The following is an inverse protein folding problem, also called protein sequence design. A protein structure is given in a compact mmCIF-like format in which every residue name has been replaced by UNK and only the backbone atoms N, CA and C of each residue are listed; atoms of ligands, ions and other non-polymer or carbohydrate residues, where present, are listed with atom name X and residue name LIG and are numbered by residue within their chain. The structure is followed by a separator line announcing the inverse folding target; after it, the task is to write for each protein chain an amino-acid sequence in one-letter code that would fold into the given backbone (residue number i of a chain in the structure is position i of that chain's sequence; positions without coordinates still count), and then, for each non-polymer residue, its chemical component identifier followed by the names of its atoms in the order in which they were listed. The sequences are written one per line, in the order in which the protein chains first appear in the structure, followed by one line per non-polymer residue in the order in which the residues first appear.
data_IF_184862624823
#
_entry.id   IF_184862624823
#
_cell.length_a   1.000
_cell.length_b   1.000
_cell.length_c   1.000
_cell.angle_alpha   90.00
_cell.angle_beta   90.00
_cell.angle_gamma   90.00
#
_symmetry.space_group_name_H-M   'P 1'
#
loop_
_entity.id
_entity.type
_entity.pdbx_description
1 polymer ?
#
# COMPACT_ATOMS: atom_id res chain seq x y z
N UNK A 1 -16.66 -19.99 13.78
CA UNK A 1 -18.07 -19.11 13.40
C UNK A 1 -18.28 -18.23 14.33
N UNK A 2 -17.12 -18.00 15.38
CA UNK A 2 -16.89 -16.79 16.65
C UNK A 2 -17.03 -15.37 15.75
N UNK A 3 -16.27 -14.85 15.40
CA UNK A 3 -15.62 -13.85 14.53
C UNK A 3 -16.83 -12.65 13.81
N UNK A 4 -17.57 -14.03 12.86
CA UNK A 4 -18.40 -13.32 12.19
C UNK A 4 -20.37 -12.78 12.96
N UNK A 5 -20.37 -13.23 13.82
CA UNK A 5 -21.03 -13.12 15.05
C UNK A 5 -20.73 -11.35 16.06
N UNK A 6 -19.48 -11.40 15.96
CA UNK A 6 -18.60 -10.07 16.84
C UNK A 6 -19.04 -8.61 15.72
N UNK A 7 -18.89 -8.98 14.64
CA UNK A 7 -19.16 -7.96 13.33
C UNK A 7 -20.36 -7.58 13.17
N UNK A 8 -21.62 -8.93 13.89
CA UNK A 8 -22.73 -8.43 13.28
C UNK A 8 -23.68 -7.13 13.86
N UNK A 9 -23.30 -7.52 15.53
CA UNK A 9 -23.37 -6.50 16.73
C UNK A 9 -22.46 -5.20 16.12
N UNK A 10 -21.92 -4.57 15.51
CA UNK A 10 -21.30 -3.45 15.38
C UNK A 10 -21.84 -2.59 14.43
N UNK A 11 -22.08 -3.58 13.36
CA UNK A 11 -22.99 -3.21 12.02
C UNK A 11 -24.70 -2.87 12.54
N UNK A 12 -25.14 -3.54 13.86
CA UNK A 12 -26.40 -3.33 13.70
C UNK A 12 -27.05 -1.67 14.70
N UNK A 13 -25.69 -1.05 15.30
CA UNK A 13 -25.88 -0.08 15.62
C UNK A 13 -25.74 1.36 15.11
N UNK A 14 -25.16 0.94 13.84
CA UNK A 14 -24.96 2.07 13.12
C UNK A 14 -26.78 2.38 11.88
N UNK A 15 -27.12 1.09 11.51
CA UNK A 15 -28.15 1.07 10.77
C UNK A 15 -29.45 1.03 11.31
N UNK A 16 -29.86 0.99 12.16
CA UNK A 16 -31.13 0.96 13.23
C UNK A 16 -32.09 -0.19 13.05
N UNK A 17 -32.59 -0.40 14.11
CA UNK A 17 -33.71 -2.00 14.24
C UNK A 17 -34.25 -2.23 12.96
N UNK A 18 -34.62 -2.03 11.85
CA UNK A 18 -35.39 -2.11 10.23
C UNK A 18 -34.64 -2.61 8.97
N UNK A 19 -33.06 -2.52 9.30
CA UNK A 19 -32.11 -3.43 8.09
C UNK A 19 -31.90 -4.67 8.01
N UNK A 20 -32.38 -5.31 6.88
CA UNK A 20 -32.18 -6.75 6.91
C UNK A 20 -31.10 -6.90 6.12
N UNK A 21 -30.01 -7.92 6.62
CA UNK A 21 -28.83 -7.86 6.25
C UNK A 21 -28.66 -9.39 5.19
N UNK A 22 -28.28 -8.67 3.49
CA UNK A 22 -28.79 -10.38 2.98
C UNK A 22 -26.93 -9.99 2.29
N UNK A 23 -26.71 -11.12 2.38
CA UNK A 23 -25.47 -11.72 2.08
C UNK A 23 -25.10 -11.75 0.78
N UNK A 24 -24.84 -11.67 -0.93
CA UNK A 24 -24.46 -12.33 -1.84
C UNK A 24 -22.74 -12.53 -2.24
N UNK A 25 -22.74 -13.49 -2.68
CA UNK A 25 -22.01 -14.15 -3.66
C UNK A 25 -20.48 -12.75 -3.48
N UNK A 26 -18.89 -13.35 -3.47
CA UNK A 26 -17.84 -12.34 -3.97
C UNK A 26 -18.36 -11.81 -5.24
N UNK A 27 -17.95 -10.27 -4.67
CA UNK A 27 -18.05 -9.11 -5.49
C UNK A 27 -19.44 -8.34 -5.34
N UNK A 28 -20.23 -8.85 -4.39
CA UNK A 28 -21.30 -7.90 -4.58
C UNK A 28 -21.12 -6.72 -4.01
N UNK A 29 -22.69 -6.01 -4.53
CA UNK A 29 -23.41 -4.85 -4.12
C UNK A 29 -23.94 -5.09 -2.53
N UNK A 30 -23.91 -4.08 -1.24
CA UNK A 30 -24.52 -4.64 -0.30
C UNK A 30 -26.01 -4.07 -0.70
N UNK A 31 -27.12 -4.42 -1.00
CA UNK A 31 -28.76 -3.60 -0.76
C UNK A 31 -29.15 -3.97 0.47
N UNK A 32 -28.70 -2.41 0.82
CA UNK A 32 -29.44 -2.21 2.21
C UNK A 32 -30.17 -1.23 2.24
N UNK A 33 -31.46 -1.95 2.81
CA UNK A 33 -33.00 -1.58 2.95
C UNK A 33 -33.83 -0.93 1.38
N UNK A 34 -34.96 -1.35 1.82
CA UNK A 34 -36.26 -0.80 0.62
C UNK A 34 -36.80 0.67 1.08
N UNK A 35 -36.32 1.87 0.40
CA UNK A 35 -36.98 3.27 0.39
C UNK A 35 -38.63 2.88 0.76
N UNK A 36 -39.71 3.79 0.78
CA UNK A 36 -40.86 3.75 0.66
C UNK A 36 -41.32 3.80 -0.99
N UNK A 37 -41.07 4.38 -1.91
CA UNK A 37 -40.65 4.24 -3.26
C UNK A 37 -40.22 3.13 -4.00
N UNK A 38 -40.35 2.22 -3.23
CA UNK A 38 -39.08 1.02 -4.02
C UNK A 38 -37.96 0.67 -4.52
N UNK A 39 -37.26 2.06 -4.63
CA UNK A 39 -35.89 2.15 -5.20
C UNK A 39 -34.81 1.43 -3.81
N UNK A 40 -33.74 0.64 -3.92
CA UNK A 40 -32.97 0.26 -3.21
C UNK A 40 -31.09 0.94 -3.40
N UNK A 41 -30.82 1.30 -2.09
CA UNK A 41 -29.44 2.25 -2.01
C UNK A 41 -28.48 1.21 -2.01
N UNK A 42 -27.47 1.19 -3.30
CA UNK A 42 -26.60 0.48 -3.41
C UNK A 42 -25.43 0.77 -2.63
N UNK A 43 -24.93 0.14 -1.72
CA UNK A 43 -23.46 1.30 -0.67
C UNK A 43 -22.28 0.54 -1.31
N UNK A 44 -21.36 1.35 -1.91
CA UNK A 44 -20.11 -0.21 -2.56
C UNK A 44 -19.35 -0.35 -1.55
N UNK A 45 -19.27 -1.62 -1.68
CA UNK A 45 -18.84 -2.48 -0.05
C UNK A 45 -17.30 -2.31 -0.09
N UNK A 46 -16.81 -1.95 -1.23
CA UNK A 46 -15.12 -1.37 -1.62
C UNK A 46 -14.72 -0.33 -0.50
N UNK A 47 -15.47 0.07 -0.60
CA UNK A 47 -15.39 1.88 -0.05
C UNK A 47 -15.06 1.82 1.64
N UNK A 48 -16.26 0.95 2.35
CA UNK A 48 -16.59 0.76 3.44
C UNK A 48 -15.62 0.16 4.03
N UNK A 49 -15.09 -1.10 3.45
CA UNK A 49 -13.72 -2.00 3.56
C UNK A 49 -12.30 -1.53 3.78
N UNK A 50 -12.23 -0.16 2.52
CA UNK A 50 -10.84 0.26 2.79
C UNK A 50 -10.94 1.14 3.78
N UNK A 51 -11.97 1.93 4.19
CA UNK A 51 -12.31 2.79 5.53
C UNK A 51 -11.82 2.28 6.56
N UNK A 52 -12.39 0.94 6.87
CA UNK A 52 -12.71 -0.22 7.74
C UNK A 52 -10.57 -0.22 8.26
N UNK A 53 -10.05 -0.88 6.69
CA UNK A 53 -8.88 -1.10 6.69
C UNK A 53 -7.95 0.04 7.64
N UNK A 54 -7.97 1.06 6.81
CA UNK A 54 -7.69 2.70 7.64
C UNK A 54 -7.35 2.93 8.54
N UNK A 55 -8.73 2.38 9.31
CA UNK A 55 -8.68 2.68 10.09
C UNK A 55 -8.28 1.52 11.57
N UNK A 56 -7.72 0.48 11.07
CA UNK A 56 -7.52 -0.58 11.81
C UNK A 56 -5.76 -0.34 11.75
N UNK A 57 -4.94 0.03 10.63
CA UNK A 57 -3.95 0.47 11.07
C UNK A 57 -3.46 1.53 11.71
N UNK A 58 -4.92 2.11 12.13
CA UNK A 58 -3.95 3.59 12.99
C UNK A 58 -4.94 2.94 14.80
N UNK A 59 -5.56 2.18 14.71
CA UNK A 59 -6.09 1.57 16.23
C UNK A 59 -5.04 0.58 17.08
N UNK A 60 -4.67 -0.25 15.90
CA UNK A 60 -4.20 -1.67 16.55
C UNK A 60 -2.46 -1.42 16.41
N UNK A 61 -1.46 -1.92 17.05
CA UNK A 61 -0.19 -2.25 17.26
C UNK A 61 0.17 -2.88 15.35
N UNK A 62 0.51 -2.30 14.24
CA UNK A 62 0.83 -3.59 13.25
C UNK A 62 2.34 -4.14 12.73
N UNK A 63 2.45 -4.80 12.09
CA UNK A 63 3.90 -5.10 11.89
C UNK A 63 4.08 -4.27 10.48
N UNK A 64 4.95 -4.01 10.33
CA UNK A 64 5.44 -3.12 9.01
C UNK A 64 6.71 -3.81 8.62
N UNK A 65 6.93 -4.05 7.23
CA UNK A 65 8.23 -4.17 6.55
C UNK A 65 8.67 -2.79 6.09
N UNK A 66 9.68 -2.78 6.05
CA UNK A 66 10.30 -1.58 5.76
C UNK A 66 11.25 -1.72 4.93
N UNK A 67 11.26 -1.66 3.24
CA UNK A 67 12.54 -2.22 2.43
C UNK A 67 13.25 -0.35 1.70
N UNK A 68 14.40 -0.55 2.08
CA UNK A 68 15.28 0.41 1.59
C UNK A 68 15.75 0.33 0.25
N UNK A 69 15.54 0.64 -0.96
CA UNK A 69 15.66 0.56 -1.99
C UNK A 69 16.65 2.06 -2.28
N UNK A 70 17.70 2.69 -1.57
CA UNK A 70 18.41 3.58 -1.71
C UNK A 70 19.63 2.60 -2.30
N UNK A 71 20.16 3.30 -2.86
CA UNK A 71 21.62 2.77 -3.92
C UNK A 71 22.59 4.04 -4.03
N UNK A 72 23.86 3.37 -3.90
CA UNK A 72 24.92 4.23 -4.53
C UNK A 72 25.08 4.28 -5.92
N UNK A 73 24.88 5.26 -7.10
CA UNK A 73 24.89 5.04 -8.27
C UNK A 73 25.21 6.42 -9.01
N UNK A 74 25.96 6.63 -9.65
CA UNK A 74 26.30 8.05 -10.51
C UNK A 74 26.84 8.76 -9.55
N UNK A 75 25.38 10.36 -9.63
CA UNK A 75 26.30 11.05 -8.96
C UNK A 75 24.80 11.30 -7.73
N UNK A 76 24.23 10.29 -7.12
CA UNK A 76 23.73 9.92 -5.87
C UNK A 76 24.56 8.98 -4.92
N UNK A 77 25.02 9.12 -3.44
CA UNK A 77 25.43 8.92 -2.65
C UNK A 77 24.08 7.76 -1.94
N UNK A 78 22.81 8.07 -2.54
CA UNK A 78 22.09 6.78 -1.74
C UNK A 78 21.59 7.53 -0.04
N UNK A 79 21.75 8.58 0.32
CA UNK A 79 22.21 8.84 1.78
C UNK A 79 20.45 9.21 1.99
N UNK A 80 20.17 10.22 1.04
CA UNK A 80 18.53 10.96 1.67
C UNK A 80 17.56 9.40 1.22
N UNK A 81 17.81 8.59 1.17
CA UNK A 81 16.37 7.58 0.90
C UNK A 81 17.24 6.53 2.45
N UNK A 82 18.13 6.54 2.72
CA UNK A 82 18.64 5.88 4.04
C UNK A 82 18.26 6.38 4.82
N UNK A 83 18.42 8.06 5.19
CA UNK A 83 17.68 8.58 6.03
C UNK A 83 16.53 8.61 6.43
N UNK A 84 15.80 8.67 5.31
CA UNK A 84 14.39 8.23 5.53
C UNK A 84 13.60 6.76 5.89
N UNK A 85 14.58 5.90 5.89
CA UNK A 85 14.63 4.62 5.56
C UNK A 85 14.43 4.58 7.43
N UNK A 86 15.51 4.99 7.86
CA UNK A 86 16.00 4.96 9.30
C UNK A 86 15.04 6.67 10.13
N UNK A 87 14.35 7.16 9.84
CA UNK A 87 13.22 8.11 9.62
C UNK A 87 11.95 7.21 9.86
N UNK A 88 11.47 6.22 8.93
CA UNK A 88 10.39 5.63 9.45
C UNK A 88 10.63 4.38 10.50
N UNK A 89 11.50 3.64 10.59
CA UNK A 89 11.65 3.01 11.64
C UNK A 89 11.39 3.31 12.62
N UNK A 90 12.12 4.58 13.19
CA UNK A 90 12.20 5.21 14.53
C UNK A 90 11.14 5.38 14.69
N UNK A 91 10.17 6.48 14.00
CA UNK A 91 9.10 7.02 14.18
C UNK A 91 7.76 6.10 13.82
N UNK A 92 7.87 4.54 13.43
CA UNK A 92 6.86 3.93 13.69
C UNK A 92 7.41 2.99 15.07
N UNK A 93 8.32 2.45 15.59
CA UNK A 93 8.97 2.21 16.64
C UNK A 93 8.20 2.65 17.58
N UNK A 94 8.40 4.31 17.93
CA UNK A 94 8.07 5.15 18.77
C UNK A 94 6.76 4.99 18.77
N UNK A 95 5.77 5.02 18.10
CA UNK A 95 4.15 4.66 17.94
C UNK A 95 4.20 3.34 18.29
N UNK A 96 5.15 2.08 18.94
CA UNK A 96 4.97 1.47 19.20
C UNK A 96 4.44 -0.09 17.98
N UNK A 97 4.79 0.24 16.85
CA UNK A 97 4.14 -0.56 15.47
C UNK A 97 5.65 -1.20 15.59
N UNK A 98 5.74 -2.99 15.40
CA UNK A 98 6.73 -3.57 15.04
C UNK A 98 6.95 -3.49 13.86
N UNK A 99 8.59 -3.70 13.63
CA UNK A 99 9.24 -3.07 12.04
C UNK A 99 10.06 -4.46 12.51
N UNK A 100 10.40 -4.48 10.63
CA UNK A 100 11.44 -5.68 10.32
C UNK A 100 11.41 -4.84 8.69
N UNK A 101 12.81 -5.10 8.34
CA UNK A 101 13.42 -4.26 7.22
C UNK A 101 14.65 -4.91 6.18
N UNK A 102 14.24 -4.89 5.20
CA UNK A 102 15.70 -4.83 4.55
C UNK A 102 16.30 -3.92 3.45
N UNK A 103 17.73 -4.11 3.48
CA UNK A 103 18.54 -2.61 2.69
C UNK A 103 18.69 -3.82 1.61
N UNK A 104 17.72 -2.95 0.37
CA UNK A 104 17.78 -4.37 -0.87
C UNK A 104 19.67 -4.67 -1.57
N UNK A 105 20.17 -3.39 -1.56
CA UNK A 105 21.65 -3.14 -1.74
C UNK A 105 22.63 -4.03 -1.07
N UNK A 106 22.26 -4.24 0.00
CA UNK A 106 23.16 -4.75 0.97
C UNK A 106 22.65 -7.04 0.80
N UNK A 107 22.08 -6.74 -0.37
CA UNK A 107 21.56 -8.26 -0.24
C UNK A 107 20.37 -8.54 0.41
N UNK A 108 20.00 -10.31 0.41
CA UNK A 108 18.80 -10.59 0.89
C UNK A 108 18.56 -11.90 0.40
N UNK A 109 18.13 -13.10 1.52
CA UNK A 109 17.62 -14.45 1.30
C UNK A 109 15.98 -14.21 0.92
N UNK A 110 15.82 -15.35 -0.04
CA UNK A 110 14.55 -14.83 -0.83
C UNK A 110 13.40 -16.07 0.13
N UNK A 111 13.79 -16.73 0.70
CA UNK A 111 12.71 -17.64 1.76
C UNK A 111 12.76 -16.86 3.19
N UNK A 112 13.59 -15.90 3.19
CA UNK A 112 13.14 -14.89 4.55
C UNK A 112 12.38 -13.27 4.02
N UNK A 113 12.70 -13.43 2.81
CA UNK A 113 12.05 -12.08 2.12
C UNK A 113 10.61 -12.78 2.14
N UNK A 114 10.12 -13.83 1.50
CA UNK A 114 9.04 -13.89 1.84
C UNK A 114 8.61 -14.22 2.98
N UNK A 115 8.80 -14.88 3.73
CA UNK A 115 8.52 -14.81 5.40
C UNK A 115 8.02 -12.90 5.81
N UNK A 116 9.04 -12.48 5.44
CA UNK A 116 8.75 -11.33 5.78
C UNK A 116 7.38 -10.40 5.49
N UNK A 117 7.03 -11.00 4.19
CA UNK A 117 5.78 -10.66 3.07
C UNK A 117 4.50 -11.14 3.83
N UNK A 118 4.93 -12.79 4.33
CA UNK A 118 4.28 -13.40 5.15
C UNK A 118 3.37 -12.29 6.61
N UNK A 119 4.30 -12.11 7.22
CA UNK A 119 4.52 -11.51 8.76
C UNK A 119 3.84 -10.06 8.47
N UNK A 120 4.43 -9.46 7.74
CA UNK A 120 3.55 -7.90 7.68
C UNK A 120 2.04 -7.77 7.49
N UNK A 121 1.29 -6.33 7.88
CA UNK A 121 0.82 -5.75 7.78
C UNK A 121 0.71 -4.89 6.77
N UNK A 122 1.72 -4.25 6.46
CA UNK A 122 1.84 -2.83 5.65
C UNK A 122 3.49 -3.24 5.30
N UNK A 123 3.76 -3.15 3.99
CA UNK A 123 5.01 -3.14 3.15
C UNK A 123 5.14 -0.73 3.18
N UNK A 124 6.30 -0.51 2.93
CA UNK A 124 6.79 1.05 2.59
C UNK A 124 8.00 0.30 2.04
N UNK A 125 7.44 1.06 1.13
CA UNK A 125 8.89 0.70 -0.14
C UNK A 125 9.76 2.22 -0.52
N UNK A 126 10.91 2.89 0.46
CA UNK A 126 11.96 3.50 0.47
C UNK A 126 12.35 3.96 -1.12
N UNK A 127 12.51 4.53 -2.00
CA UNK A 127 13.11 4.78 -2.89
C UNK A 127 13.52 5.78 -4.37
N UNK A 128 14.50 6.05 -4.37
CA UNK A 128 14.78 7.12 -5.48
C UNK A 128 13.71 6.66 -6.70
N UNK A 129 13.34 7.66 -7.46
CA UNK A 129 12.77 7.86 -8.52
C UNK A 129 13.90 7.66 -9.49
N UNK A 130 14.42 6.66 -10.27
CA UNK A 130 14.72 6.39 -11.64
C UNK A 130 14.60 6.46 -12.53
N UNK A 131 14.51 7.08 -13.97
CA UNK A 131 14.43 6.76 -15.14
C UNK A 131 12.75 6.80 -15.23
N UNK A 132 12.02 7.62 -14.73
CA UNK A 132 10.18 7.57 -14.57
C UNK A 132 9.87 5.80 -13.57
N UNK A 133 10.95 5.33 -13.05
CA UNK A 133 10.53 3.94 -11.87
C UNK A 133 11.11 4.17 -10.81
N UNK A 134 11.10 2.88 -10.32
CA UNK A 134 12.14 2.37 -9.63
C UNK A 134 13.36 1.80 -9.91
N UNK A 135 14.37 1.94 -9.00
CA UNK A 135 15.65 1.07 -9.26
C UNK A 135 15.87 -0.13 -9.91
N UNK A 136 16.65 -0.15 -10.62
CA UNK A 136 16.75 -1.84 -11.41
C UNK A 136 16.61 -2.73 -9.90
N UNK A 137 17.58 -2.71 -8.93
CA UNK A 137 17.89 -3.18 -7.58
C UNK A 137 16.21 -3.42 -7.06
N UNK A 138 15.93 -2.42 -6.80
CA UNK A 138 14.44 -2.28 -6.34
C UNK A 138 13.16 -3.37 -7.15
N UNK A 139 13.67 -3.41 -8.70
CA UNK A 139 12.61 -4.16 -9.74
C UNK A 139 13.09 -5.70 -9.37
N UNK A 140 14.00 -5.66 -9.69
CA UNK A 140 15.05 -7.10 -9.02
C UNK A 140 14.67 -7.87 -7.83
N UNK A 141 14.45 -7.45 -6.97
CA UNK A 141 13.82 -7.90 -5.68
C UNK A 141 12.45 -8.24 -5.69
N UNK A 142 11.76 -7.38 -6.39
CA UNK A 142 10.18 -7.37 -6.52
C UNK A 142 10.09 -8.44 -6.77
N UNK A 143 10.63 -8.69 -8.76
CA UNK A 143 10.63 -9.94 -9.22
C UNK A 143 11.05 -11.30 -8.71
N UNK A 144 12.20 -11.62 -8.29
CA UNK A 144 13.03 -12.32 -7.69
C UNK A 144 11.96 -13.03 -6.18
N UNK A 145 11.70 -12.06 -5.01
CA UNK A 145 10.72 -12.27 -3.94
C UNK A 145 9.16 -12.81 -4.36
N UNK A 146 8.82 -12.00 -5.34
CA UNK A 146 7.39 -12.42 -5.64
C UNK A 146 7.29 -13.29 -6.58
N UNK A 147 8.28 -14.15 -7.98
CA UNK A 147 8.02 -15.14 -7.87
C UNK A 147 8.36 -16.09 -7.15
N UNK A 148 9.37 -16.20 -5.90
CA UNK A 148 9.70 -17.07 -5.26
C UNK A 148 8.60 -17.31 -3.86
N UNK A 149 7.85 -16.17 -3.96
CA UNK A 149 6.53 -16.46 -3.15
C UNK A 149 5.14 -16.60 -3.90
N UNK A 150 5.35 -17.60 -4.79
CA UNK A 150 4.13 -18.72 -5.66
C UNK A 150 3.46 -19.31 -4.78
N UNK A 151 2.31 -19.47 -4.69
CA UNK A 151 1.43 -20.21 -3.50
C UNK A 151 1.59 -19.83 -2.40
N UNK A 152 2.22 -18.62 -2.39
CA UNK A 152 2.18 -18.38 -0.43
C UNK A 152 1.68 -16.25 -0.56
N UNK A 153 2.27 -15.91 -1.83
CA UNK A 153 1.67 -14.62 -1.56
C UNK A 153 0.36 -14.19 -2.98
N UNK A 154 0.77 -15.12 -3.87
CA UNK A 154 -0.76 -15.13 -4.27
C UNK A 154 -0.51 -16.99 -4.97
N UNK A 155 -1.54 -17.09 -5.13
CA UNK A 155 -2.43 -18.71 -5.41
C UNK A 155 -1.66 -18.73 -7.25
N UNK A 156 -2.28 -17.82 -8.14
CA UNK A 156 -1.99 -17.70 -9.50
C UNK A 156 -2.54 -16.24 -10.20
N UNK A 157 -3.01 -16.27 -11.38
CA UNK A 157 -3.13 -14.68 -11.82
C UNK A 157 -4.82 -14.61 -11.76
N UNK A 158 -5.79 -15.14 -11.27
CA UNK A 158 -7.24 -15.15 -11.02
C UNK A 158 -7.90 -15.41 -11.97
N UNK A 159 -7.78 -15.58 -12.90
CA UNK A 159 -8.49 -16.21 -13.76
C UNK A 159 -8.80 -17.93 -13.94
N UNK A 160 -9.47 -18.41 -14.27
CA UNK A 160 -9.77 -19.85 -14.80
C UNK A 160 -10.32 -20.25 -15.70
N UNK A 161 -10.00 -21.22 -16.49
CA UNK A 161 -10.02 -22.24 -17.88
C UNK A 161 -11.23 -22.10 -18.39
N UNK A 162 -12.78 -21.57 -17.14
CA UNK A 162 -13.99 -21.69 -17.76
C UNK A 162 -14.44 -19.83 -17.90
N UNK A 163 -13.40 -19.26 -17.69
CA UNK A 163 -13.47 -17.53 -17.44
C UNK A 163 -12.05 -17.15 -17.69
N UNK A 164 -11.41 -17.06 -19.13
CA UNK A 164 -9.98 -16.80 -19.15
C UNK A 164 -9.69 -15.26 -19.57
N UNK A 165 -11.04 -14.64 -19.78
CA UNK A 165 -10.86 -13.09 -20.13
C UNK A 165 -11.35 -12.45 -19.04
N UNK A 166 -11.55 -12.74 -17.66
CA UNK A 166 -11.88 -12.42 -16.75
C UNK A 166 -11.13 -12.71 -15.15
N UNK A 167 -11.47 -12.01 -13.98
CA UNK A 167 -10.66 -12.07 -12.96
C UNK A 167 -8.90 -11.81 -12.99
N UNK A 168 -8.19 -11.22 -13.71
CA UNK A 168 -6.94 -11.43 -14.18
C UNK A 168 -6.61 -9.93 -12.64
N UNK A 169 -5.70 -10.43 -11.93
CA UNK A 169 -5.34 -10.07 -10.97
C UNK A 169 -5.59 -10.27 -9.51
N UNK A 170 -6.69 -11.24 -9.78
CA UNK A 170 -7.42 -11.12 -8.10
C UNK A 170 -7.04 -12.57 -6.91
N UNK A 171 -6.29 -13.22 -7.95
CA UNK A 171 -4.97 -14.46 -7.12
C UNK A 171 -4.05 -14.11 -6.26
N UNK A 172 -4.44 -13.06 -5.79
CA UNK A 172 -3.05 -12.48 -4.61
C UNK A 172 -3.88 -13.01 -3.39
N UNK A 173 -2.80 -13.60 -2.06
CA UNK A 173 -3.21 -14.09 -1.29
C UNK A 173 -3.28 -13.16 0.00
N UNK A 174 -2.25 -11.64 -0.11
CA UNK A 174 -2.21 -10.84 1.26
C UNK A 174 -3.09 -9.96 1.01
N UNK A 175 -4.34 -10.84 1.23
CA UNK A 175 -5.77 -9.98 1.14
C UNK A 175 -5.94 -8.79 2.17
N UNK A 176 -5.99 -7.72 2.94
CA UNK A 176 -6.14 -7.06 3.97
C UNK A 176 -4.92 -6.09 4.49
N UNK A 177 -3.55 -6.42 3.53
CA UNK A 177 -2.34 -6.19 3.88
C UNK A 177 -2.25 -4.81 3.13
N UNK A 178 -1.38 -3.70 3.11
CA UNK A 178 -0.98 -2.72 2.29
C UNK A 178 0.26 -2.31 2.10
N UNK A 179 0.67 -1.73 1.07
CA UNK A 179 1.23 -1.10 0.30
C UNK A 179 1.72 0.30 0.61
N UNK A 180 2.75 1.46 0.90
CA UNK A 180 3.21 2.53 0.84
C UNK A 180 4.47 2.74 -0.36
N UNK A 181 3.98 4.00 -1.24
CA UNK A 181 5.55 4.33 -1.62
C UNK A 181 6.17 5.74 -0.88
N UNK A 182 7.48 5.42 -0.60
CA UNK A 182 7.95 6.81 -0.27
C UNK A 182 8.92 6.86 -0.90
N UNK A 183 8.93 8.11 -1.74
CA UNK A 183 9.88 8.51 -3.02
C UNK A 183 10.16 9.76 -2.84
N UNK A 184 12.02 9.73 -3.54
CA UNK A 184 12.99 10.80 -3.48
C UNK A 184 13.03 11.22 -4.96
N UNK A 185 12.87 11.91 -5.31
CA UNK A 185 12.42 12.83 -6.71
C UNK A 185 13.62 13.82 -6.96
N UNK A 186 14.09 14.11 -8.01
CA UNK A 186 14.83 15.40 -8.54
C UNK A 186 14.07 15.87 -9.63
N UNK A 187 12.83 16.36 -9.38
CA UNK A 187 11.56 16.81 -9.86
C UNK A 187 10.73 17.53 -9.43
N UNK A 188 10.18 19.07 -9.34
CA UNK A 188 9.69 19.91 -8.45
C UNK A 188 8.14 18.77 -8.58
N UNK A 189 7.21 19.22 -7.63
CA UNK A 189 5.69 18.44 -7.66
C UNK A 189 4.78 18.96 -8.63
N UNK A 190 5.17 20.44 -9.08
CA UNK A 190 4.39 20.35 -10.28
C UNK A 190 4.60 19.93 -11.67
N UNK A 191 5.55 19.29 -11.63
CA UNK A 191 5.99 18.04 -12.87
C UNK A 191 4.60 16.95 -12.78
N UNK A 192 4.42 16.35 -11.55
CA UNK A 192 3.54 15.22 -11.40
C UNK A 192 2.29 15.84 -11.32
N UNK A 193 1.82 17.55 -10.96
CA UNK A 193 0.67 18.07 -10.63
C UNK A 193 -0.28 18.92 -11.18
N UNK A 194 0.15 19.47 -12.50
CA UNK A 194 0.09 20.62 -13.08
C UNK A 194 0.26 19.86 -14.53
N UNK A 195 -1.12 20.22 -15.30
CA UNK A 195 -1.87 19.39 -16.42
C UNK A 195 -0.84 19.96 -17.97
N UNK A 196 -0.56 20.80 -17.56
CA UNK A 196 0.74 21.20 -19.07
C UNK A 196 2.32 20.60 -18.74
N UNK A 197 2.25 20.16 -17.67
CA UNK A 197 3.79 19.76 -17.23
C UNK A 197 4.23 18.10 -17.58
N UNK A 198 5.49 17.80 -17.60
CA UNK A 198 6.07 16.51 -17.95
C UNK A 198 4.89 15.06 -17.67
N UNK A 199 4.08 15.54 -16.84
CA UNK A 199 3.40 14.02 -15.90
C UNK A 199 1.91 14.14 -16.45
N UNK A 200 1.72 15.47 -17.35
CA UNK A 200 0.68 15.74 -17.34
C UNK A 200 -0.48 15.88 -16.68
N UNK A 201 -0.08 16.12 -15.18
CA UNK A 201 -1.04 16.51 -13.96
C UNK A 201 -1.79 14.85 -13.21
N UNK A 202 -0.95 14.23 -13.89
CA UNK A 202 -1.60 12.46 -13.34
C UNK A 202 -1.76 12.26 -11.97
N UNK A 203 -0.25 12.95 -11.16
CA UNK A 203 0.06 12.32 -10.23
C UNK A 203 0.93 11.57 -10.43
N UNK A 204 2.09 11.55 -8.77
CA UNK A 204 2.70 10.51 -9.12
C UNK A 204 2.64 8.82 -9.11
N UNK A 205 1.36 8.59 -8.25
CA UNK A 205 1.03 7.34 -8.32
C UNK A 205 0.67 6.80 -9.71
N UNK A 206 0.20 7.52 -10.63
CA UNK A 206 0.31 7.27 -12.10
C UNK A 206 1.23 7.27 -12.86
N UNK A 207 2.01 7.72 -12.28
CA UNK A 207 3.30 7.38 -12.87
C UNK A 207 4.40 6.16 -12.58
N UNK A 208 4.04 5.43 -11.16
CA UNK A 208 4.42 4.31 -10.69
C UNK A 208 2.98 3.11 -10.48
N UNK A 209 2.14 3.53 -11.49
CA UNK A 209 0.88 2.47 -11.52
C UNK A 209 1.31 0.84 -11.95
N UNK A 210 2.58 0.86 -12.28
CA UNK A 210 2.97 -0.46 -12.69
C UNK A 210 3.40 -1.29 -11.58
N UNK A 211 3.94 -0.60 -11.10
CA UNK A 211 4.83 -0.97 -9.02
C UNK A 211 3.56 -1.49 -8.64
N UNK A 212 2.62 -0.52 -8.18
CA UNK A 212 1.13 -0.68 -7.53
C UNK A 212 0.26 -1.55 -7.94
N UNK A 213 0.36 -1.78 -9.64
CA UNK A 213 -0.54 -3.10 -9.79
C UNK A 213 0.32 -4.58 -9.34
N UNK A 214 2.18 -4.35 -9.36
CA UNK A 214 2.27 -5.57 -8.90
C UNK A 214 2.48 -6.12 -7.23
N UNK A 215 2.37 -5.07 -6.46
CA UNK A 215 2.06 -5.34 -5.38
C UNK A 215 -0.03 -5.40 -4.84
N UNK A 216 -0.49 -4.79 -5.88
CA UNK A 216 -2.31 -5.21 -6.10
C UNK A 216 -2.39 -7.03 -6.47
N UNK A 217 -1.62 -7.46 -6.94
CA UNK A 217 -1.34 -8.79 -7.92
C UNK A 217 -1.51 -10.11 -6.44
N UNK A 218 -0.47 -9.13 -6.00
CA UNK A 218 -0.36 -10.00 -4.53
C UNK A 218 -1.10 -10.00 -3.39
N UNK A 219 -2.30 -9.06 -3.81
CA UNK A 219 -3.38 -8.84 -2.94
C UNK A 219 -3.44 -7.72 -2.05
N UNK A 220 -2.29 -6.58 -2.04
CA UNK A 220 -1.93 -5.89 -1.23
C UNK A 220 -2.64 -4.78 -1.36
N UNK A 221 -3.57 -3.30 -0.62
CA UNK A 221 -3.87 -2.24 -1.35
C UNK A 221 -3.29 -1.33 -0.95
N UNK A 222 -3.69 0.24 -2.14
CA UNK A 222 -2.30 1.23 -1.62
C UNK A 222 -2.48 2.03 -0.42
N UNK A 223 -1.55 2.39 0.01
CA UNK A 223 -1.79 3.32 0.69
C UNK A 223 -1.19 5.02 0.35
N UNK A 224 -1.60 6.13 0.71
CA UNK A 224 -0.96 7.03 0.42
C UNK A 224 0.27 7.03 0.35
N UNK A 225 0.35 7.76 -0.69
CA UNK A 225 2.01 8.35 -1.10
C UNK A 225 2.62 9.06 -1.16
N UNK A 226 4.22 8.61 0.16
CA UNK A 226 5.13 10.02 -0.09
C UNK A 226 6.00 10.76 -0.79
N UNK A 227 6.59 11.61 -0.70
CA UNK A 227 6.75 12.08 -2.15
C UNK A 227 7.99 13.13 -1.24
N UNK A 228 9.45 13.25 -1.82
CA UNK A 228 10.62 13.96 -1.19
C UNK A 228 10.66 14.69 -3.19
N UNK A 229 10.17 16.15 -3.09
CA UNK A 229 10.53 16.90 -4.54
C UNK A 229 12.19 17.20 -4.62
N UNK A 230 12.56 17.70 -5.67
CA UNK A 230 13.71 18.77 -6.13
C UNK A 230 14.60 17.96 -5.13
N UNK A 231 15.06 16.76 -4.47
CA UNK A 231 16.03 16.44 -4.06
C UNK A 231 17.58 16.91 -3.75
N UNK A 232 17.93 17.10 -5.46
CA UNK A 232 19.41 17.95 -5.67
C UNK A 232 19.35 19.52 -5.94
N UNK A 233 18.19 19.79 -6.64
CA UNK A 233 18.17 21.27 -7.04
C UNK A 233 17.98 21.88 -6.16
N UNK A 234 16.55 21.80 -5.16
CA UNK A 234 16.68 22.71 -3.78
C UNK A 234 16.18 21.74 -2.75
N UNK A 235 17.14 21.11 -2.01
CA UNK A 235 17.08 20.20 -1.43
C UNK A 235 16.70 20.65 0.28
N UNK A 236 15.50 19.93 0.87
CA UNK A 236 15.27 20.48 1.92
C UNK A 236 14.66 19.21 3.58
N UNK A 237 16.11 18.89 3.20
CA UNK A 237 16.10 17.81 3.97
C UNK A 237 15.57 17.98 5.48
N UNK A 238 15.82 18.81 6.03
CA UNK A 238 15.30 18.95 7.28
C UNK A 238 13.00 18.99 7.07
N UNK A 239 12.95 19.44 6.26
CA UNK A 239 11.57 19.85 6.09
C UNK A 239 10.77 18.31 5.33
N UNK A 240 11.66 17.81 4.61
CA UNK A 240 11.16 16.50 3.81
C UNK A 240 10.93 15.31 5.40
N UNK A 241 11.92 15.10 6.33
CA UNK A 241 12.16 14.36 7.53
C UNK A 241 10.50 15.00 8.05
N UNK A 242 10.41 16.18 8.69
CA UNK A 242 9.52 16.76 9.67
C UNK A 242 7.96 15.91 8.87
N UNK A 243 7.77 16.90 7.53
CA UNK A 243 6.42 15.64 6.52
C UNK A 243 6.27 14.27 6.57
N UNK A 244 7.50 13.65 6.33
CA UNK A 244 7.59 12.41 6.28
C UNK A 244 6.80 11.54 8.22
N UNK A 245 7.34 11.80 9.01
CA UNK A 245 7.21 11.79 10.32
C UNK A 245 5.21 11.89 10.03
N UNK A 246 5.21 13.54 9.97
CA UNK A 246 4.10 13.49 9.95
C UNK A 246 2.97 13.23 9.10
N UNK A 247 3.58 12.46 7.54
CA UNK A 247 2.61 11.70 6.83
C UNK A 247 2.65 9.88 7.32
N UNK A 248 3.38 9.76 7.81
CA UNK A 248 3.43 8.03 8.88
C UNK A 248 2.25 8.40 10.25
N UNK A 249 2.52 9.55 10.84
CA UNK A 249 1.70 9.57 12.19
C UNK A 249 -0.08 9.64 11.24
N UNK A 250 -0.01 10.27 9.97
CA UNK A 250 -1.79 10.15 9.81
C UNK A 250 -2.18 9.10 9.08
N UNK A 251 -0.78 8.11 8.22
CA UNK A 251 -1.40 6.79 7.95
C UNK A 251 -1.35 5.55 8.70
N UNK A 252 -0.06 5.87 9.88
CA UNK A 252 -0.12 4.32 10.99
C UNK A 252 -1.01 4.86 12.56
N UNK A 253 -0.58 6.10 12.70
CA UNK A 253 -0.71 7.12 13.70
C UNK A 253 -2.34 6.33 14.59
N UNK A 254 -2.74 6.43 15.97
CA UNK A 254 -3.79 6.65 16.59
C UNK A 254 -4.81 7.63 15.91
N UNK A 255 -6.16 6.97 15.80
CA UNK A 255 -7.55 7.67 15.03
C UNK A 255 -7.71 8.82 15.76
#
# INVERSE_FOLDING_TARGET
MGAARRNYAALSGVLGRRARLVIGAPGGVLRVGRLRNGSFFAVRIGRLFSEYRFERLRSEHVNILLLDGGKAFGHSAGRLNHTLHQTARSALQAQGHHTRETVIDEGYDLPQEVDKFLWMDAVIWQMPGWWMGPPWTVKKYMDEVFTAGAGMLFANDGRSSASPTEGYGTGGLLTGRQHMLSLTWNAPLEAFTRAGDFFGGAGVDAVYLPFHKANEFIGTSQLPTFICNDVIKNPQVEQYIVNYIAHLEKVFGPA
#
